data_IF_951726961604
#
_entry.id   IF_951726961604
#
_cell.length_a   1.000
_cell.length_b   1.000
_cell.length_c   1.000
_cell.angle_alpha   90.00
_cell.angle_beta   90.00
_cell.angle_gamma   90.00
#
_symmetry.space_group_name_H-M   'P 1'
#
loop_
_entity.id
_entity.type
_entity.pdbx_description
1 polymer ?
#
# COMPACT_ATOMS: atom_id res chain seq x y z
N UNK A 1 14.29 3.33 19.64
CA UNK A 1 12.84 3.08 18.97
C UNK A 1 13.01 2.34 17.88
N UNK A 2 11.67 1.09 18.04
CA UNK A 2 11.61 -0.25 17.14
C UNK A 2 11.28 0.31 15.78
N UNK A 3 11.86 0.15 14.92
CA UNK A 3 11.53 0.34 13.43
C UNK A 3 10.18 1.42 12.95
N UNK A 4 9.34 0.36 13.77
CA UNK A 4 7.62 0.91 13.83
C UNK A 4 7.18 1.97 14.72
N UNK A 5 7.86 2.44 15.49
CA UNK A 5 7.54 3.46 16.57
C UNK A 5 6.69 3.05 17.60
N UNK A 6 6.32 1.69 17.83
CA UNK A 6 5.72 1.34 18.67
C UNK A 6 6.97 0.53 19.79
N UNK A 7 6.15 0.85 20.91
CA UNK A 7 7.01 0.49 22.32
C UNK A 7 6.86 -1.16 22.35
N UNK A 8 8.50 -1.50 22.45
CA UNK A 8 8.31 -2.83 22.68
C UNK A 8 7.34 -4.25 23.73
N UNK A 9 6.82 -3.38 24.90
CA UNK A 9 6.53 -3.72 25.58
C UNK A 9 4.67 -3.97 25.05
N UNK A 10 4.39 -2.89 24.67
CA UNK A 10 3.27 -2.97 23.83
C UNK A 10 3.11 -4.45 22.38
N UNK A 11 3.82 -4.35 22.17
CA UNK A 11 4.41 -4.78 21.02
C UNK A 11 4.26 -6.63 21.05
N UNK A 12 4.67 -6.96 22.84
CA UNK A 12 5.21 -7.97 23.19
C UNK A 12 4.15 -8.60 23.86
N UNK A 13 3.38 -8.24 24.34
CA UNK A 13 2.05 -8.75 25.71
C UNK A 13 0.80 -7.87 25.55
N UNK A 14 0.62 -7.19 24.90
CA UNK A 14 -0.87 -6.24 24.75
C UNK A 14 -1.35 -6.24 23.73
N UNK A 15 -0.22 -6.45 21.91
CA UNK A 15 -0.49 -5.62 20.95
C UNK A 15 -1.33 -6.99 19.78
N UNK A 16 -2.76 -6.58 19.49
CA UNK A 16 -3.70 -8.03 19.05
C UNK A 16 -3.30 -8.48 17.67
N UNK A 17 -3.39 -9.71 17.37
CA UNK A 17 -3.09 -10.35 16.05
C UNK A 17 -2.96 -9.25 14.38
N UNK A 18 -4.25 -8.92 14.65
CA UNK A 18 -5.44 -7.62 13.45
C UNK A 18 -4.16 -6.12 13.81
N UNK A 19 -3.91 -5.77 14.56
CA UNK A 19 -2.62 -5.01 14.48
C UNK A 19 -1.33 -5.50 14.23
N UNK A 20 -1.03 -6.52 14.19
CA UNK A 20 0.57 -6.81 13.17
C UNK A 20 0.08 -6.84 12.18
N UNK A 21 -0.42 -7.20 11.62
CA UNK A 21 -1.15 -7.32 9.74
C UNK A 21 -0.44 -5.69 9.33
N UNK A 22 -1.63 -4.84 10.44
CA UNK A 22 -1.95 -3.20 10.27
C UNK A 22 -0.19 -2.80 10.13
N UNK A 23 0.30 -3.04 11.14
CA UNK A 23 1.75 -2.61 11.42
C UNK A 23 2.60 -2.84 10.58
N UNK A 24 3.11 -4.54 9.79
CA UNK A 24 3.25 -4.83 8.89
C UNK A 24 3.38 -3.75 7.69
N UNK A 25 2.23 -3.96 7.37
CA UNK A 25 1.72 -3.57 5.97
C UNK A 25 1.96 -1.71 6.02
N UNK A 26 1.78 -0.74 7.26
CA UNK A 26 2.35 0.69 7.39
C UNK A 26 3.62 0.68 7.71
N UNK A 27 4.70 -0.18 7.10
CA UNK A 27 5.59 0.09 7.20
C UNK A 27 6.28 0.73 6.11
N UNK A 28 5.90 -0.20 5.55
CA UNK A 28 6.32 0.30 3.53
C UNK A 28 6.08 1.42 3.26
N UNK A 29 5.01 1.94 3.82
CA UNK A 29 4.71 3.50 3.79
C UNK A 29 5.35 4.63 4.88
N UNK A 30 6.22 4.01 5.97
CA UNK A 30 6.67 4.64 6.93
C UNK A 30 7.81 5.67 6.06
N UNK A 31 8.58 5.11 5.27
CA UNK A 31 9.90 5.77 4.72
C UNK A 31 9.38 6.15 3.07
N UNK A 32 8.02 6.32 3.43
CA UNK A 32 7.52 6.69 1.49
C UNK A 32 7.82 8.04 1.58
N UNK A 33 8.17 8.88 2.79
CA UNK A 33 8.33 10.73 2.29
C UNK A 33 9.94 10.55 2.12
N UNK A 34 10.43 10.06 2.50
CA UNK A 34 12.13 10.08 2.79
C UNK A 34 12.60 9.48 1.34
N UNK A 35 12.39 8.34 0.71
CA UNK A 35 12.10 8.12 -0.41
C UNK A 35 11.76 9.13 -1.86
N UNK A 36 10.77 9.85 -1.39
CA UNK A 36 9.89 10.98 -2.23
C UNK A 36 11.35 12.04 -2.30
N UNK A 37 11.53 12.62 -1.15
CA UNK A 37 12.51 13.26 -1.08
C UNK A 37 13.82 13.19 -1.75
N UNK A 38 14.16 12.24 -1.42
CA UNK A 38 15.53 11.43 -2.30
C UNK A 38 15.03 11.51 -3.56
N UNK A 39 13.96 11.01 -3.99
CA UNK A 39 13.87 11.21 -5.36
C UNK A 39 13.59 12.27 -6.12
N UNK A 40 13.70 13.74 -5.64
CA UNK A 40 13.11 14.82 -5.53
C UNK A 40 14.34 15.44 -6.06
N UNK A 41 15.22 15.27 -4.85
CA UNK A 41 16.60 16.14 -5.11
C UNK A 41 17.10 15.54 -6.09
N UNK A 42 17.28 13.71 -6.18
CA UNK A 42 17.92 13.19 -7.42
C UNK A 42 17.62 13.82 -8.48
N UNK A 43 15.94 13.83 -9.11
CA UNK A 43 15.40 14.73 -10.03
C UNK A 43 16.31 15.98 -10.42
N UNK A 44 15.81 16.53 -9.19
CA UNK A 44 16.64 18.34 -9.94
C UNK A 44 18.02 18.24 -10.30
N UNK A 45 18.82 17.20 -9.43
CA UNK A 45 20.50 16.77 -9.64
C UNK A 45 20.55 16.46 -11.47
N UNK A 46 19.79 15.65 -11.55
CA UNK A 46 19.68 15.13 -13.06
C UNK A 46 19.24 15.61 -13.84
N UNK A 47 18.24 16.57 -13.89
CA UNK A 47 17.27 17.55 -14.79
C UNK A 47 18.61 18.74 -14.92
N UNK A 48 18.59 19.41 -14.27
CA UNK A 48 20.07 20.20 -14.35
C UNK A 48 21.25 19.73 -14.92
N UNK A 49 21.58 18.45 -15.02
CA UNK A 49 22.77 17.97 -15.67
C UNK A 49 22.48 17.42 -17.16
N UNK A 50 21.24 17.04 -16.94
CA UNK A 50 20.71 16.56 -18.54
C UNK A 50 19.80 17.52 -19.38
N UNK A 51 20.10 17.53 -20.96
CA UNK A 51 19.36 18.02 -21.84
C UNK A 51 18.20 17.57 -22.32
N UNK A 52 17.81 16.16 -21.57
CA UNK A 52 16.89 15.21 -21.76
C UNK A 52 15.87 16.15 -20.55
N UNK A 53 14.34 16.54 -20.87
CA UNK A 53 13.61 16.32 -20.29
C UNK A 53 13.04 14.96 -19.35
N UNK A 54 13.19 14.41 -18.29
CA UNK A 54 12.78 13.64 -17.51
C UNK A 54 11.91 13.60 -16.66
N UNK A 55 11.67 12.47 -16.05
CA UNK A 55 10.61 12.17 -15.32
C UNK A 55 11.07 12.33 -13.95
N UNK A 56 10.51 11.71 -12.46
CA UNK A 56 10.89 11.83 -11.35
C UNK A 56 11.11 10.22 -11.28
N UNK A 57 9.62 9.50 -12.08
CA UNK A 57 9.72 7.90 -12.13
C UNK A 57 11.03 7.49 -12.90
N UNK A 58 12.07 8.30 -14.18
CA UNK A 58 13.08 7.64 -14.69
C UNK A 58 14.31 7.74 -13.66
N UNK A 59 14.06 8.55 -12.86
CA UNK A 59 15.48 8.38 -12.00
C UNK A 59 15.16 7.00 -10.71
N UNK A 60 13.83 7.10 -10.07
CA UNK A 60 13.77 5.81 -8.60
C UNK A 60 12.23 5.62 -9.22
N UNK A 61 11.98 3.91 -9.49
CA UNK A 61 10.93 3.65 -9.53
C UNK A 61 10.23 2.89 -8.18
N UNK A 62 9.56 3.26 -7.56
CA UNK A 62 8.73 2.63 -6.56
C UNK A 62 7.24 1.91 -6.75
N UNK A 63 7.04 1.02 -6.20
CA UNK A 63 5.68 -0.21 -5.91
C UNK A 63 4.68 0.52 -5.95
N UNK A 64 4.83 1.91 -5.80
CA UNK A 64 3.31 2.46 -5.44
C UNK A 64 3.37 3.53 -6.80
N UNK A 65 4.01 3.27 -7.49
CA UNK A 65 4.00 4.31 -9.04
C UNK A 65 3.42 3.22 -9.81
N UNK A 66 2.97 2.17 -9.80
CA UNK A 66 2.14 1.38 -10.52
C UNK A 66 0.88 1.95 -9.87
N UNK A 67 -0.07 1.91 -11.05
CA UNK A 67 -1.20 1.87 -10.54
C UNK A 67 -2.14 0.48 -10.22
N UNK A 68 -2.68 1.25 -9.03
CA UNK A 68 -2.87 -0.17 -8.24
C UNK A 68 -3.97 -0.88 -8.70
N UNK A 69 -4.34 -2.00 -9.32
CA UNK A 69 -5.05 -2.71 -10.05
C UNK A 69 -6.40 -3.20 -9.04
N UNK A 70 -7.14 -1.99 -8.43
CA UNK A 70 -8.05 -1.75 -7.12
C UNK A 70 -8.59 -2.79 -7.70
N UNK A 71 -8.61 -4.15 -7.56
CA UNK A 71 -9.66 -5.13 -8.32
C UNK A 71 -11.50 -5.01 -7.24
N UNK A 72 -11.58 -3.69 -6.52
CA UNK A 72 -12.55 -3.33 -6.46
C UNK A 72 -13.88 -3.34 -6.99
N UNK A 73 -13.61 -3.91 -8.49
CA UNK A 73 -14.87 -4.13 -9.13
C UNK A 73 -14.79 -5.43 -9.40
N UNK A 74 -16.20 -5.51 -8.05
CA UNK A 74 -17.20 -6.45 -7.93
C UNK A 74 -17.26 -7.33 -9.62
N UNK A 75 -16.84 -8.63 -9.98
CA UNK A 75 -16.75 -8.60 -11.21
C UNK A 75 -18.26 -10.21 -11.17
N UNK A 76 -18.84 -9.55 -12.63
CA UNK A 76 -19.99 -10.79 -12.60
C UNK A 76 -20.51 -11.60 -11.76
N UNK A 77 -19.51 -12.55 -11.81
CA UNK A 77 -19.53 -13.75 -11.12
C UNK A 77 -19.65 -13.90 -9.53
N UNK A 78 -19.20 -12.35 -9.24
CA UNK A 78 -19.08 -12.47 -7.48
C UNK A 78 -20.56 -11.59 -7.30
N UNK A 79 -21.28 -10.90 -8.01
CA UNK A 79 -22.61 -10.45 -7.77
C UNK A 79 -23.58 -11.49 -8.22
N UNK A 80 -23.10 -12.59 -9.06
CA UNK A 80 -24.27 -14.19 -9.21
C UNK A 80 -23.74 -14.85 -8.03
N UNK A 81 -23.04 -15.68 -7.37
CA UNK A 81 -22.85 -15.68 -6.23
C UNK A 81 -23.22 -15.12 -5.00
N UNK A 82 -23.40 -13.51 -4.75
CA UNK A 82 -24.18 -13.01 -4.32
C UNK A 82 -25.64 -13.27 -3.67
N UNK A 83 -25.91 -13.23 -5.02
CA UNK A 83 -27.23 -13.63 -5.54
C UNK A 83 -28.10 -14.83 -5.28
N UNK A 84 -26.98 -16.13 -5.45
CA UNK A 84 -27.14 -17.15 -5.10
C UNK A 84 -27.06 -17.98 -3.24
N UNK A 85 -26.34 -16.96 -2.60
CA UNK A 85 -26.24 -17.01 -1.52
C UNK A 85 -27.58 -16.28 -0.84
N UNK A 86 -27.74 -14.94 -1.11
CA UNK A 86 -29.13 -14.46 -0.42
C UNK A 86 -30.51 -15.16 -0.78
N UNK A 87 -30.64 -15.93 -1.57
CA UNK A 87 -31.27 -16.80 -2.27
C UNK A 87 -31.52 -17.79 -1.39
N UNK A 88 -30.34 -18.65 -1.13
CA UNK A 88 -30.17 -19.97 -0.32
C UNK A 88 -30.76 -19.38 1.29
N UNK A 89 -30.44 -18.57 1.54
CA UNK A 89 -30.65 -17.67 3.09
C UNK A 89 -32.40 -17.60 3.21
N UNK A 90 -32.49 -17.14 2.13
CA UNK A 90 -34.07 -16.75 2.25
C UNK A 90 -35.03 -18.28 2.28
N UNK A 91 -33.91 -19.00 1.87
CA UNK A 91 -35.63 -20.34 1.80
C UNK A 91 -34.94 -21.40 3.26
N UNK A 92 -34.21 -20.64 3.78
CA UNK A 92 -33.72 -21.84 5.08
C UNK A 92 -34.64 -20.75 6.06
N UNK A 93 -35.30 -19.17 5.69
CA UNK A 93 -36.07 -19.12 6.91
C UNK A 93 -37.29 -19.27 6.77
#
# INVERSE_FOLDING_TARGET
MVECGIQPDYFLDKMQWYEVDSCLNGLEGKNKNGWEQTRFLSYITAQVNSSKKLKPTDILSFKWDKPEDTGTSITSEDIQRLKDKASKTLKLL
#
